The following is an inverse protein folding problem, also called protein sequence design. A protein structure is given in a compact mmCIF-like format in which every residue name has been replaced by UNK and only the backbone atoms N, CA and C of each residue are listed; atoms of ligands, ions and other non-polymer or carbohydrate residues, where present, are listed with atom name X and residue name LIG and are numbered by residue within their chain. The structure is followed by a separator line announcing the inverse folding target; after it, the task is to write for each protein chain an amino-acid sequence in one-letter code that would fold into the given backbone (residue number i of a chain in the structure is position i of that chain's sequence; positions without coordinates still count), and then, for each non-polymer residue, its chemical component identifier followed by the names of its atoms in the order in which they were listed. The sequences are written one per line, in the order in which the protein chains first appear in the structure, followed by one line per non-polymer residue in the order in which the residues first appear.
data_IF_607645580812
#
_entry.id   IF_607645580812
#
_cell.length_a   1.000
_cell.length_b   1.000
_cell.length_c   1.000
_cell.angle_alpha   90.00
_cell.angle_beta   90.00
_cell.angle_gamma   90.00
#
_symmetry.space_group_name_H-M   'P 1'
#
loop_
_entity.id
_entity.type
_entity.pdbx_description
1 polymer ?
#
# COMPACT_ATOMS: atom_id res chain seq x y z
N UNK A 1 16.32 -22.27 6.14
CA UNK A 1 16.95 -20.86 6.43
C UNK A 1 15.74 -20.03 6.36
N UNK A 2 14.94 -20.06 7.31
CA UNK A 2 14.79 -18.66 7.65
C UNK A 2 14.86 -17.31 8.64
N UNK A 3 15.48 -16.42 7.83
CA UNK A 3 16.26 -15.49 8.39
C UNK A 3 15.16 -14.75 9.48
N UNK A 4 15.27 -14.77 10.46
CA UNK A 4 14.39 -13.90 11.40
C UNK A 4 14.53 -12.57 11.26
N UNK A 5 14.01 -11.46 10.59
CA UNK A 5 14.46 -10.04 10.20
C UNK A 5 13.31 -9.35 10.62
N UNK A 6 13.53 -9.66 12.57
CA UNK A 6 12.40 -8.69 13.79
C UNK A 6 13.14 -7.32 13.10
N UNK A 7 12.16 -6.76 12.11
CA UNK A 7 11.86 -5.14 11.96
C UNK A 7 12.42 -4.60 12.55
N UNK A 8 13.71 -3.98 11.89
CA UNK A 8 14.75 -3.02 11.85
C UNK A 8 14.56 -1.84 11.40
N UNK A 9 15.04 -0.90 11.39
CA UNK A 9 14.76 0.16 10.55
C UNK A 9 15.42 0.59 9.71
N UNK A 10 16.66 0.13 9.35
CA UNK A 10 17.61 -0.20 8.75
C UNK A 10 17.32 -1.10 7.76
N UNK A 11 16.01 -1.94 7.59
CA UNK A 11 16.14 -3.15 6.50
C UNK A 11 14.93 -2.94 5.79
N UNK A 12 14.88 -2.65 4.65
CA UNK A 12 14.21 -2.04 3.37
C UNK A 12 13.49 -3.59 3.00
N UNK A 13 12.24 -3.88 2.78
CA UNK A 13 11.41 -4.45 2.03
C UNK A 13 11.80 -4.45 0.62
N UNK A 14 11.89 -5.66 0.12
CA UNK A 14 12.98 -5.15 -1.70
C UNK A 14 12.29 -5.06 -2.59
N UNK A 15 10.75 -5.57 -2.46
CA UNK A 15 10.09 -5.29 -3.52
C UNK A 15 9.24 -3.26 -3.38
N UNK A 16 9.00 -3.15 -1.99
CA UNK A 16 7.98 -1.86 -2.12
C UNK A 16 8.92 -0.83 -1.52
N UNK A 17 10.06 -1.37 -1.04
CA UNK A 17 11.75 -0.17 -0.51
C UNK A 17 10.46 0.05 0.55
N UNK A 18 9.88 -0.21 1.68
CA UNK A 18 9.93 0.37 2.36
C UNK A 18 10.35 0.03 4.06
N UNK A 19 10.52 0.64 5.18
CA UNK A 19 11.18 -0.12 5.94
C UNK A 19 9.70 0.63 7.30
N UNK A 20 10.28 -0.05 8.67
CA UNK A 20 9.30 0.38 9.87
C UNK A 20 9.19 1.77 10.03
N UNK A 21 7.85 2.20 10.09
CA UNK A 21 7.70 3.38 9.75
C UNK A 21 7.58 4.21 9.02
N UNK A 22 8.09 3.92 7.85
CA UNK A 22 7.46 4.64 6.44
C UNK A 22 5.95 4.11 6.23
N UNK A 23 5.20 3.92 6.72
CA UNK A 23 4.08 3.15 6.14
C UNK A 23 2.98 3.26 7.86
N UNK A 24 2.18 3.85 7.22
CA UNK A 24 0.80 3.74 8.56
C UNK A 24 0.36 2.73 8.72
N UNK A 25 -0.06 2.17 9.83
CA UNK A 25 -0.83 1.06 10.49
C UNK A 25 -2.35 0.87 9.52
N UNK A 26 -3.10 1.64 8.97
CA UNK A 26 -3.64 1.86 7.97
C UNK A 26 -3.28 2.20 6.89
N UNK A 27 -3.53 1.40 5.23
CA UNK A 27 -2.78 1.17 4.07
C UNK A 27 -4.04 0.87 3.14
N UNK A 28 -4.43 1.91 2.58
CA UNK A 28 -5.22 2.16 1.19
C UNK A 28 -3.94 1.10 -0.06
N UNK A 29 -4.65 0.00 -0.65
CA UNK A 29 -4.09 -0.69 -1.68
C UNK A 29 -4.98 -0.40 -2.74
N UNK A 30 -4.71 0.71 -3.73
CA UNK A 30 -5.11 0.45 -5.23
C UNK A 30 -4.44 -0.59 -6.11
N UNK A 31 -4.52 -1.00 -7.36
CA UNK A 31 -3.88 -1.96 -8.53
C UNK A 31 -3.03 -1.05 -9.18
N UNK A 32 -3.53 0.17 -10.07
CA UNK A 32 -2.86 1.14 -10.91
C UNK A 32 -2.00 2.21 -9.54
N UNK A 33 -0.65 2.21 -10.16
CA UNK A 33 0.51 3.53 -9.34
C UNK A 33 -0.30 4.87 -9.85
N UNK A 34 -0.94 5.11 -10.69
CA UNK A 34 -1.49 6.42 -11.19
C UNK A 34 -2.62 6.89 -10.37
N UNK A 35 -3.43 6.12 -9.59
CA UNK A 35 -4.38 5.83 -8.23
C UNK A 35 -3.78 6.19 -7.35
N UNK A 36 -2.60 6.00 -6.72
CA UNK A 36 -1.89 6.29 -5.79
C UNK A 36 -1.95 8.14 -5.58
N UNK A 37 -1.19 8.54 -6.73
CA UNK A 37 -0.90 10.03 -6.88
C UNK A 37 -2.60 10.81 -6.93
N UNK A 38 -3.77 10.35 -7.66
CA UNK A 38 -4.55 11.00 -7.31
C UNK A 38 -5.77 10.63 -6.02
N UNK A 39 -5.40 9.51 -5.11
CA UNK A 39 -5.73 9.44 -3.64
C UNK A 39 -4.97 10.05 -2.91
N UNK A 40 -3.79 10.61 -3.29
CA UNK A 40 -2.84 11.41 -1.68
C UNK A 40 -3.64 12.39 -2.44
N UNK A 41 -4.09 13.02 -3.41
CA UNK A 41 -4.26 14.39 -2.99
C UNK A 41 -5.24 14.95 -2.10
N UNK A 42 -6.18 13.78 -1.67
CA UNK A 42 -6.98 13.64 -0.75
C UNK A 42 -6.54 13.71 0.72
N UNK A 43 -5.09 13.41 0.75
CA UNK A 43 -4.30 13.23 2.42
C UNK A 43 -3.89 15.09 2.65
N UNK A 44 -3.51 15.55 4.09
CA UNK A 44 -2.69 16.12 4.08
C UNK A 44 -1.74 16.05 4.66
N UNK A 45 -0.48 16.71 4.25
CA UNK A 45 0.90 16.51 3.98
C UNK A 45 1.38 14.79 3.47
N UNK A 46 0.76 14.81 2.67
CA UNK A 46 1.67 13.81 1.80
C UNK A 46 2.78 13.59 1.47
N UNK A 47 3.44 12.27 1.60
CA UNK A 47 4.85 12.33 1.44
C UNK A 47 5.26 11.43 0.55
N UNK A 48 5.79 11.47 -0.54
CA UNK A 48 6.20 9.75 -1.72
C UNK A 48 7.39 9.29 -1.00
N UNK A 49 6.95 8.30 -0.09
CA UNK A 49 8.05 7.51 0.38
C UNK A 49 8.84 6.47 -0.41
N UNK A 50 8.38 5.56 -1.23
CA UNK A 50 8.94 4.89 -2.61
C UNK A 50 8.06 4.74 -3.96
N UNK A 51 8.97 4.87 -4.79
CA UNK A 51 8.75 4.14 -6.05
C UNK A 51 9.33 2.66 -6.68
N UNK A 52 9.02 2.50 -6.31
CA UNK A 52 10.08 0.97 -6.78
C UNK A 52 9.01 0.20 -8.35
N UNK A 53 9.49 -0.42 -9.01
CA UNK A 53 8.63 -1.19 -10.18
C UNK A 53 7.39 -0.74 -10.05
N UNK A 54 6.33 -1.15 -9.93
CA UNK A 54 4.56 -1.06 -9.80
C UNK A 54 4.04 -0.31 -8.26
N UNK A 55 5.20 -0.68 -7.35
CA UNK A 55 4.59 0.11 -5.93
C UNK A 55 5.29 1.11 -5.89
N UNK A 56 4.20 1.92 -5.80
CA UNK A 56 4.04 3.30 -5.10
C UNK A 56 3.65 3.11 -3.89
N UNK A 57 4.06 4.54 -2.93
CA UNK A 57 4.18 4.37 -1.53
C UNK A 57 3.95 5.76 -1.39
N UNK A 58 2.50 6.40 -0.49
CA UNK A 58 2.55 7.57 -0.19
C UNK A 58 1.91 7.28 1.01
N UNK A 59 2.30 8.42 2.35
CA UNK A 59 1.81 7.85 3.28
C UNK A 59 1.67 9.98 3.75
N UNK A 60 0.38 9.82 4.77
CA UNK A 60 0.17 11.04 5.02
C UNK A 60 -1.08 10.94 6.05
N UNK A 61 -2.01 11.92 6.11
CA UNK A 61 -3.28 11.93 7.35
C UNK A 61 -4.30 12.24 6.29
N UNK A 62 -5.51 11.47 6.56
CA UNK A 62 -6.84 11.58 6.57
C UNK A 62 -7.68 11.72 7.54
N UNK A 63 -8.41 12.85 7.38
CA UNK A 63 -8.74 13.77 8.93
C UNK A 63 -8.18 13.56 10.28
N UNK A 64 -6.79 13.75 10.12
CA UNK A 64 -6.17 13.44 11.26
C UNK A 64 -5.84 12.47 11.94
N UNK A 65 -6.18 10.98 10.47
CA UNK A 65 -5.55 9.65 10.75
C UNK A 65 -4.14 9.62 10.21
N UNK A 66 -3.57 8.82 10.64
CA UNK A 66 -2.20 8.34 9.65
C UNK A 66 -2.77 7.29 8.60
N UNK A 67 -2.59 7.51 7.61
CA UNK A 67 -2.75 6.69 6.26
C UNK A 67 -1.94 6.69 5.43
N UNK A 68 -1.11 5.30 4.49
CA UNK A 68 -0.51 5.30 3.87
C UNK A 68 -1.37 4.24 2.42
N UNK A 69 -1.05 4.60 1.58
CA UNK A 69 -1.54 4.49 0.20
C UNK A 69 -0.32 3.67 -0.76
N UNK A 70 -0.73 2.57 -0.97
CA UNK A 70 0.44 1.89 -1.72
C UNK A 70 -0.18 0.82 -3.21
N UNK A 71 0.20 0.92 -4.04
CA UNK A 71 -0.30 0.29 -5.30
C UNK A 71 0.49 -0.94 -5.32
N UNK A 72 -0.47 -1.98 -5.64
CA UNK A 72 0.27 -3.64 -5.97
C UNK A 72 0.38 -3.89 -7.29
N UNK A 73 -0.19 -3.63 -8.53
CA UNK A 73 -0.40 -3.82 -9.52
C UNK A 73 -1.12 -4.29 -9.63
N UNK A 74 -1.14 -5.63 -10.74
CA UNK A 74 -2.24 -6.61 -11.13
C UNK A 74 -1.88 -7.56 -10.60
N UNK A 75 -2.78 -8.94 -10.31
CA UNK A 75 -2.87 -10.00 -10.10
C UNK A 75 -2.41 -10.61 -8.49
N UNK A 76 -2.72 -11.19 -8.31
CA UNK A 76 -2.43 -12.41 -6.72
C UNK A 76 -0.91 -12.15 -6.87
N UNK A 77 0.02 -12.91 -7.52
CA UNK A 77 1.54 -12.29 -7.02
C UNK A 77 2.17 -11.33 -6.11
N UNK A 78 1.70 -10.22 -7.01
CA UNK A 78 2.16 -8.63 -6.34
C UNK A 78 1.04 -8.10 -5.18
N UNK A 79 0.08 -9.01 -5.09
CA UNK A 79 -0.85 -8.21 -4.60
C UNK A 79 -0.08 -8.98 -2.92
N UNK A 80 0.55 -10.41 -3.07
CA UNK A 80 0.73 -11.08 -1.79
C UNK A 80 2.14 -10.42 -1.31
N UNK A 81 2.99 -9.76 -1.77
CA UNK A 81 4.11 -9.34 -2.04
C UNK A 81 3.89 -7.63 -1.30
N UNK A 82 2.60 -7.02 -1.89
CA UNK A 82 2.39 -5.83 -1.38
C UNK A 82 1.73 -6.17 0.06
N UNK A 83 1.16 -7.44 0.13
CA UNK A 83 0.60 -7.87 1.26
C UNK A 83 1.67 -8.42 2.30
N UNK A 84 2.73 -9.05 2.38
CA UNK A 84 3.86 -9.74 3.73
C UNK A 84 4.65 -8.24 3.51
N UNK A 85 4.99 -7.58 2.78
CA UNK A 85 5.75 -6.62 2.96
C UNK A 85 5.57 -5.22 4.05
N UNK A 86 4.06 -4.99 3.41
CA UNK A 86 3.45 -3.96 4.48
C UNK A 86 3.20 -4.74 5.91
N UNK A 87 2.88 -6.13 6.24
CA UNK A 87 2.39 -6.79 7.43
C UNK A 87 4.29 -6.49 8.12
N UNK A 88 5.32 -7.05 7.68
CA UNK A 88 6.72 -6.97 8.18
C UNK A 88 6.76 -5.53 8.98
N UNK A 89 6.73 -4.51 8.05
CA UNK A 89 6.96 -2.95 8.71
C UNK A 89 5.92 -2.60 9.88
N UNK A 90 4.51 -2.94 9.85
CA UNK A 90 3.77 -2.89 10.95
C UNK A 90 2.58 -2.24 10.46
N UNK A 91 2.13 -2.42 9.09
CA UNK A 91 0.24 -1.90 8.39
C UNK A 91 0.09 -3.34 9.15
N UNK A 92 -1.30 -2.80 9.46
CA UNK A 92 -2.21 -4.20 10.35
C UNK A 92 -4.20 -4.14 9.45
N UNK A 93 -4.23 -2.81 9.12
CA UNK A 93 -5.14 -2.48 8.31
C UNK A 93 -5.01 -2.13 6.71
N UNK A 94 -5.31 -3.50 6.18
CA UNK A 94 -5.15 -2.92 4.37
C UNK A 94 -6.38 -3.20 3.81
N UNK A 95 -7.19 -2.38 3.09
CA UNK A 95 -7.70 -2.05 2.34
C UNK A 95 -8.04 -2.21 0.86
N UNK A 96 -8.00 -2.54 0.19
CA UNK A 96 -7.99 -2.75 -1.42
C UNK A 96 -9.00 -1.97 -2.11
N UNK A 97 -8.24 -1.03 -2.84
CA UNK A 97 -9.21 -0.10 -3.45
C UNK A 97 -9.09 -0.37 -4.94
N UNK A 98 -9.81 -1.17 -5.76
CA UNK A 98 -9.86 -1.92 -7.25
C UNK A 98 -11.12 -1.81 -7.85
N UNK A 99 -10.66 -2.11 -9.12
CA UNK A 99 -11.79 -1.88 -10.10
C UNK A 99 -12.39 -3.38 -9.99
N UNK A 100 -13.62 -3.88 -10.43
CA UNK A 100 -14.08 -5.08 -10.97
C UNK A 100 -15.17 -4.94 -11.89
N UNK A 101 -15.08 -6.41 -12.30
CA UNK A 101 -16.46 -6.37 -13.19
C UNK A 101 -17.99 -6.60 -12.03
N UNK A 102 -19.21 -6.03 -12.73
CA UNK A 102 -20.18 -6.31 -11.74
C UNK A 102 -20.95 -7.69 -12.71
N UNK A 103 -21.64 -8.39 -12.43
CA UNK A 103 -21.91 -9.48 -12.89
C UNK A 103 -23.84 -9.96 -12.79
N UNK A 104 -24.10 -9.37 -11.50
CA UNK A 104 -25.41 -9.25 -11.58
C UNK A 104 -26.24 -7.82 -12.06
N UNK A 105 -27.36 -8.67 -12.30
CA UNK A 105 -27.95 -7.12 -13.45
C UNK A 105 -28.85 -6.43 -12.55
N UNK A 106 -28.16 -6.16 -11.36
CA UNK A 106 -28.77 -5.26 -10.64
C UNK A 106 -27.73 -4.09 -9.75
N UNK A 107 -26.27 -4.76 -10.28
CA UNK A 107 -24.85 -4.00 -10.23
C UNK A 107 -25.13 -2.50 -11.45
N UNK A 108 -25.37 -1.98 -10.96
CA UNK A 108 -24.88 -0.41 -11.76
C UNK A 108 -23.18 -0.52 -12.26
N UNK A 109 -22.97 -0.02 -13.81
CA UNK A 109 -21.64 0.39 -13.87
C UNK A 109 -21.37 2.13 -13.98
#
# INVERSE_FOLDING_TARGET
MFYDMAANKDVLQPHLMVGKGDVAEHVLIPGDPKRVELMATHLSNPIKVSENRQFVTVSGHYKGLPVSIVSSGIGVPAMLITVEELLRVGAKILIRVGTTGGLQPDVKV
#
